data_IF_624709640300
#
_entry.id   IF_624709640300
#
_cell.length_a   1.000
_cell.length_b   1.000
_cell.length_c   1.000
_cell.angle_alpha   90.00
_cell.angle_beta   90.00
_cell.angle_gamma   90.00
#
_symmetry.space_group_name_H-M   'P 1'
#
loop_
_entity.id
_entity.type
_entity.pdbx_description
1 polymer ?
#
# COMPACT_ATOMS: atom_id res chain seq x y z
N UNK A 1 -4.02 26.06 -11.69
CA UNK A 1 -4.89 25.90 -11.97
C UNK A 1 -5.42 24.57 -10.73
N UNK A 2 -6.23 24.39 -10.46
CA UNK A 2 -6.78 23.36 -9.30
C UNK A 2 -7.08 22.20 -10.11
N UNK A 3 -6.32 20.67 -9.62
CA UNK A 3 -6.28 19.28 -10.67
C UNK A 3 -7.49 18.87 -9.15
N UNK A 4 -8.16 17.52 -10.10
CA UNK A 4 -8.79 16.80 -9.33
C UNK A 4 -7.32 15.27 -9.66
N UNK A 5 -7.38 14.42 -9.03
CA UNK A 5 -6.94 13.58 -8.87
C UNK A 5 -7.21 12.32 -8.55
N UNK A 6 -7.41 10.94 -9.21
CA UNK A 6 -8.54 10.11 -9.18
C UNK A 6 -7.97 8.64 -9.42
N UNK A 7 -7.56 7.69 -8.37
CA UNK A 7 -6.95 6.78 -8.48
C UNK A 7 -7.78 5.34 -9.03
N UNK A 8 -7.22 4.27 -9.86
CA UNK A 8 -8.55 3.49 -10.37
C UNK A 8 -7.33 2.27 -10.83
N UNK A 9 -8.05 1.22 -10.45
CA UNK A 9 -7.32 -0.11 -11.41
C UNK A 9 -7.76 0.64 -12.68
N UNK A 10 -6.60 0.00 -13.75
CA UNK A 10 -6.55 0.14 -14.81
C UNK A 10 -6.10 -1.21 -15.74
N UNK A 11 -6.33 -1.38 -16.28
CA UNK A 11 -6.26 -2.58 -17.38
C UNK A 11 -5.46 -2.19 -18.73
N UNK A 12 -4.02 -2.17 -18.54
CA UNK A 12 -3.36 -1.30 -19.32
C UNK A 12 -2.78 -2.50 -20.34
N UNK A 13 -3.26 -3.64 -20.68
CA UNK A 13 -3.01 -4.05 -21.58
C UNK A 13 -3.96 -5.55 -21.30
N UNK A 14 -4.15 -6.28 -22.57
CA UNK A 14 -5.53 -7.10 -21.92
C UNK A 14 -4.49 -8.27 -20.75
N UNK A 15 -5.62 -8.63 -19.91
CA UNK A 15 -5.99 -9.35 -18.73
C UNK A 15 -4.32 -8.90 -17.82
N UNK A 16 -3.85 -7.89 -17.91
CA UNK A 16 -2.76 -7.13 -17.31
C UNK A 16 -3.21 -5.75 -16.61
N UNK A 17 -3.12 -5.39 -15.24
CA UNK A 17 -3.65 -5.04 -14.48
C UNK A 17 -2.47 -3.63 -13.78
N UNK A 18 -2.77 -2.47 -13.54
CA UNK A 18 -1.74 -1.62 -12.66
C UNK A 18 -3.18 -1.17 -12.02
N UNK A 19 -2.11 0.15 -11.31
CA UNK A 19 -3.01 1.27 -10.33
C UNK A 19 -2.93 2.87 -10.95
N UNK A 20 -3.60 3.57 -11.28
CA UNK A 20 -2.97 4.49 -12.17
C UNK A 20 -3.94 5.83 -11.72
N UNK A 21 -3.28 6.62 -11.88
CA UNK A 21 -4.05 7.99 -11.30
C UNK A 21 -4.91 9.23 -12.75
N UNK A 22 -5.98 8.89 -12.39
CA UNK A 22 -6.65 9.97 -13.54
C UNK A 22 -6.45 11.90 -13.14
N UNK A 23 -6.32 12.45 -13.64
CA UNK A 23 -6.38 14.00 -13.67
C UNK A 23 -7.20 14.45 -14.34
N UNK A 24 -8.05 15.54 -13.69
CA UNK A 24 -8.96 16.79 -14.59
C UNK A 24 -9.05 18.03 -14.15
N UNK A 25 -8.74 18.79 -14.87
CA UNK A 25 -8.68 20.26 -14.50
C UNK A 25 -10.01 21.04 -13.32
N UNK A 26 -10.22 21.43 -12.18
CA UNK A 26 -11.37 21.82 -11.69
C UNK A 26 -12.41 22.84 -12.59
N UNK A 27 -13.52 22.20 -12.82
CA UNK A 27 -14.49 22.96 -13.44
C UNK A 27 -15.76 22.84 -12.65
N UNK A 28 -16.67 23.93 -13.03
CA UNK A 28 -18.30 23.56 -12.04
C UNK A 28 -19.23 23.08 -12.86
N UNK A 29 -18.73 22.98 -14.16
CA UNK A 29 -19.71 22.02 -14.91
C UNK A 29 -19.68 20.98 -15.25
N UNK A 30 -18.37 20.08 -15.43
CA UNK A 30 -18.31 18.77 -15.92
C UNK A 30 -16.69 18.77 -15.59
N UNK A 31 -16.25 17.41 -15.46
CA UNK A 31 -14.91 17.00 -14.68
C UNK A 31 -14.55 16.12 -16.33
N UNK A 32 -13.25 16.70 -16.97
CA UNK A 32 -12.61 15.34 -18.12
C UNK A 32 -11.27 14.66 -17.53
N UNK A 33 -10.88 13.48 -17.27
CA UNK A 33 -9.98 13.40 -16.51
C UNK A 33 -9.30 12.55 -18.05
N UNK A 34 -8.36 12.69 -17.82
CA UNK A 34 -7.03 12.19 -18.86
C UNK A 34 -6.39 11.24 -17.93
N UNK A 35 -5.48 10.37 -18.28
CA UNK A 35 -4.41 9.56 -17.40
C UNK A 35 -3.15 10.38 -17.25
N UNK A 36 -2.75 10.78 -16.13
CA UNK A 36 -1.34 11.33 -15.38
C UNK A 36 -0.78 10.68 -15.26
N UNK A 37 -0.56 9.65 -14.67
CA UNK A 37 0.23 8.57 -14.52
C UNK A 37 -0.02 7.36 -14.79
N UNK A 38 0.68 6.21 -15.52
CA UNK A 38 0.50 4.65 -14.96
C UNK A 38 2.17 4.06 -14.96
N UNK A 39 1.66 3.38 -14.01
CA UNK A 39 3.56 2.73 -13.78
C UNK A 39 3.31 1.79 -15.27
N UNK A 40 4.82 1.69 -15.24
CA UNK A 40 5.15 0.51 -16.54
C UNK A 40 4.83 -0.67 -16.07
N UNK A 41 5.15 -1.42 -15.30
CA UNK A 41 4.62 -2.62 -14.98
C UNK A 41 3.46 -2.58 -14.78
N UNK A 42 2.49 -3.87 -15.03
CA UNK A 42 1.40 -4.42 -14.65
C UNK A 42 1.34 -6.02 -14.25
N UNK A 43 0.24 -6.37 -13.64
CA UNK A 43 0.72 -7.77 -12.98
C UNK A 43 -0.91 -8.82 -13.98
N UNK A 44 -0.41 -9.57 -14.82
CA UNK A 44 -1.23 -10.29 -15.20
C UNK A 44 -2.25 -11.16 -14.43
N UNK A 45 -3.31 -11.45 -15.01
CA UNK A 45 -4.27 -12.21 -13.81
C UNK A 45 -3.80 -13.79 -14.03
N UNK A 46 -3.39 -13.99 -15.05
CA UNK A 46 -2.84 -15.47 -15.23
C UNK A 46 -1.04 -15.68 -14.88
N UNK A 47 -0.55 -15.21 -13.88
CA UNK A 47 0.40 -14.70 -13.89
C UNK A 47 1.19 -16.25 -13.15
N UNK A 48 2.73 -16.40 -12.90
CA UNK A 48 3.42 -17.55 -12.62
C UNK A 48 2.89 -17.97 -11.09
N UNK A 49 2.88 -16.89 -9.77
CA UNK A 49 1.79 -17.35 -8.21
C UNK A 49 0.80 -17.62 -8.87
N UNK A 50 0.12 -17.88 -10.02
CA UNK A 50 -1.70 -18.46 -9.67
C UNK A 50 -2.55 -17.92 -8.77
N UNK A 51 -1.90 -16.00 -8.41
CA UNK A 51 -2.25 -15.22 -7.45
C UNK A 51 -2.58 -13.92 -8.19
N UNK A 52 -3.79 -13.32 -8.14
CA UNK A 52 -4.43 -12.02 -8.50
C UNK A 52 -5.81 -11.82 -7.96
N UNK A 53 -5.46 -10.39 -7.37
CA UNK A 53 -6.51 -10.03 -6.34
C UNK A 53 -6.43 -8.19 -6.47
N UNK A 54 -7.25 -7.72 -7.28
CA UNK A 54 -7.19 -6.68 -7.39
C UNK A 54 -7.62 -5.54 -6.26
N UNK A 55 -7.87 -5.93 -5.26
CA UNK A 55 -8.06 -5.33 -3.54
C UNK A 55 -6.95 -5.26 -3.86
N UNK A 56 -5.78 -5.62 -3.58
CA UNK A 56 -4.18 -5.63 -3.54
C UNK A 56 -3.77 -4.65 -4.65
N UNK A 57 -4.42 -3.15 -4.86
CA UNK A 57 -4.00 -2.27 -5.18
C UNK A 57 -2.75 -1.28 -5.04
N UNK A 58 -3.64 -1.04 -3.90
CA UNK A 58 -2.93 0.27 -2.82
C UNK A 58 -3.79 1.20 -3.51
N UNK A 59 -2.96 2.36 -4.77
CA UNK A 59 -3.83 3.64 -4.95
C UNK A 59 -4.45 4.24 -3.94
N UNK A 60 -3.54 5.25 -2.86
CA UNK A 60 -3.56 6.10 -1.52
C UNK A 60 -2.94 7.17 -2.16
N UNK A 61 -3.47 8.75 -2.57
CA UNK A 61 -3.13 9.87 -3.09
C UNK A 61 -2.73 10.86 -1.97
N UNK A 62 -2.30 11.66 -1.54
CA UNK A 62 -1.83 12.21 -0.82
C UNK A 62 -0.85 13.52 -1.13
N UNK A 63 -1.15 15.18 -0.63
CA UNK A 63 -0.52 15.88 -0.63
C UNK A 63 1.08 15.82 -0.12
N UNK A 64 1.74 16.59 -0.93
CA UNK A 64 3.65 16.17 -0.32
C UNK A 64 3.79 17.60 -0.86
N UNK A 65 4.48 17.90 -1.60
CA UNK A 65 5.03 19.12 -1.40
C UNK A 65 4.56 20.01 -2.80
N UNK A 66 5.49 21.42 -2.71
CA UNK A 66 4.07 22.64 -4.31
C UNK A 66 4.09 21.69 -5.11
N UNK A 67 5.23 21.09 -5.84
CA UNK A 67 5.11 20.49 -6.86
C UNK A 67 5.04 19.12 -7.16
N UNK A 68 4.72 18.11 -6.37
CA UNK A 68 4.90 16.56 -6.27
C UNK A 68 3.68 16.47 -5.54
N UNK A 69 3.03 15.49 -5.61
CA UNK A 69 2.12 14.52 -4.85
C UNK A 69 2.84 12.95 -4.53
N UNK A 70 2.31 12.03 -3.38
CA UNK A 70 2.61 10.70 -2.94
C UNK A 70 1.53 10.06 -3.49
N UNK A 71 2.10 9.06 -4.17
CA UNK A 71 0.88 7.42 -4.62
C UNK A 71 1.56 6.59 -4.00
N UNK A 72 0.50 5.49 -3.82
CA UNK A 72 0.62 4.04 -3.39
C UNK A 72 0.21 3.42 -4.75
N UNK A 73 1.06 2.43 -4.49
CA UNK A 73 0.75 0.99 -5.14
C UNK A 73 0.82 -0.19 -4.95
N UNK A 74 -0.01 -0.93 -5.00
CA UNK A 74 0.07 -2.34 -4.68
C UNK A 74 0.53 -3.37 -5.40
N UNK A 75 0.51 -4.85 -5.27
CA UNK A 75 1.58 -5.91 -6.19
C UNK A 75 0.32 -6.32 -6.86
N UNK A 76 -0.60 -6.49 -6.58
CA UNK A 76 -1.98 -7.04 -6.68
C UNK A 76 -1.83 -8.72 -6.59
N UNK A 77 -1.09 -9.10 -5.38
CA UNK A 77 -0.46 -10.54 -5.19
C UNK A 77 0.48 -10.73 -6.03
N UNK A 78 1.02 -10.29 -6.63
CA UNK A 78 2.49 -11.02 -7.25
C UNK A 78 3.47 -9.94 -6.57
N UNK A 79 3.92 -10.58 -5.96
CA UNK A 79 4.67 -10.29 -4.13
C UNK A 79 6.07 -9.56 -4.26
N UNK A 80 7.08 -10.42 -5.40
CA UNK A 80 8.16 -10.19 -5.78
C UNK A 80 8.14 -8.69 -6.37
N UNK A 81 7.13 -7.62 -6.94
CA UNK A 81 7.15 -6.81 -7.82
C UNK A 81 7.80 -5.73 -6.66
N UNK A 82 7.36 -6.00 -4.98
CA UNK A 82 7.53 -5.41 -3.94
C UNK A 82 9.10 -5.09 -3.97
N UNK A 83 9.90 -5.67 -3.94
CA UNK A 83 11.39 -5.61 -3.57
C UNK A 83 12.02 -5.52 -4.86
N UNK A 84 11.41 -5.42 -6.35
CA UNK A 84 12.24 -4.85 -7.45
C UNK A 84 12.38 -3.39 -7.51
N UNK A 85 13.11 -2.47 -7.63
CA UNK A 85 13.33 -1.03 -7.65
C UNK A 85 13.27 -1.08 -8.93
N UNK A 86 13.24 -1.66 -10.08
CA UNK A 86 12.85 -1.16 -11.39
C UNK A 86 11.80 -0.75 -11.45
N UNK A 87 10.55 -1.20 -10.79
CA UNK A 87 9.38 -0.68 -11.21
C UNK A 87 8.16 -0.27 -10.11
N UNK A 88 7.42 0.84 -10.36
CA UNK A 88 6.49 1.44 -9.66
C UNK A 88 5.59 0.15 -8.74
N UNK A 89 5.50 -0.90 -8.89
CA UNK A 89 4.12 -1.88 -7.79
C UNK A 89 4.62 -2.26 -6.71
N UNK A 90 3.96 -1.76 -5.53
CA UNK A 90 4.18 -2.01 -4.24
C UNK A 90 5.21 -1.19 -3.45
N UNK A 91 4.91 -0.09 -3.83
CA UNK A 91 6.07 1.26 -3.61
C UNK A 91 5.18 2.43 -3.10
N UNK A 92 5.63 3.19 -2.42
CA UNK A 92 5.44 4.74 -2.30
C UNK A 92 5.71 5.65 -3.13
N UNK A 93 5.21 6.62 -3.76
CA UNK A 93 6.09 6.93 -5.06
C UNK A 93 5.55 8.41 -4.80
N UNK A 94 6.52 9.33 -5.22
CA UNK A 94 6.82 10.70 -5.46
C UNK A 94 6.28 10.99 -6.84
N UNK A 95 5.43 12.09 -7.40
CA UNK A 95 4.72 12.09 -8.38
C UNK A 95 5.18 14.06 -8.86
N UNK A 96 5.43 14.37 -9.90
CA UNK A 96 5.79 15.28 -10.26
C UNK A 96 4.49 16.09 -10.44
N UNK A 97 3.83 17.03 -10.30
CA UNK A 97 2.54 17.33 -10.72
C UNK A 97 2.45 17.50 -12.18
N UNK A 98 3.71 18.36 -12.98
CA UNK A 98 3.52 18.31 -14.17
C UNK A 98 4.78 17.89 -15.02
N UNK A 99 5.20 16.92 -15.30
CA UNK A 99 5.18 16.46 -15.65
C UNK A 99 5.18 14.79 -15.70
N UNK A 100 4.55 14.08 -14.52
CA UNK A 100 4.15 13.16 -13.90
C UNK A 100 5.28 12.29 -14.33
N UNK A 101 6.47 12.52 -13.93
CA UNK A 101 8.12 11.95 -13.34
C UNK A 101 7.37 10.97 -12.07
N UNK A 102 8.08 9.81 -11.66
CA UNK A 102 7.62 8.99 -10.69
C UNK A 102 8.92 9.19 -10.12
N UNK A 103 8.90 9.09 -8.67
CA UNK A 103 10.52 8.58 -8.13
C UNK A 103 10.21 7.91 -7.15
N UNK A 104 10.36 6.53 -7.16
CA UNK A 104 10.19 5.57 -5.15
C UNK A 104 10.79 6.01 -3.96
N UNK A 105 10.08 6.27 -3.56
CA UNK A 105 10.57 7.04 -1.82
C UNK A 105 10.68 5.59 -0.91
N UNK A 106 9.60 4.76 -0.98
CA UNK A 106 9.86 3.26 -0.56
C UNK A 106 9.04 2.51 -1.05
N UNK A 107 9.66 1.14 -0.68
CA UNK A 107 9.63 0.02 -1.34
C UNK A 107 9.58 -1.08 -0.23
N UNK A 108 8.67 -2.40 -0.86
CA UNK A 108 8.59 -3.17 0.22
C UNK A 108 7.08 -3.58 0.68
N UNK A 109 6.58 -2.56 -0.07
CA UNK A 109 4.62 -2.49 0.07
C UNK A 109 3.63 -3.95 -0.30
N UNK A 110 3.03 -4.12 0.57
CA UNK A 110 1.73 -4.96 0.41
C UNK A 110 0.55 -4.20 -0.65
N UNK A 111 0.01 -3.60 0.29
CA UNK A 111 -1.10 -2.86 0.28
C UNK A 111 -1.76 -1.56 1.10
N UNK A 112 -0.70 -0.65 0.63
CA UNK A 112 -0.97 0.59 1.53
C UNK A 112 -2.42 1.23 1.11
N UNK A 113 -3.57 1.43 2.88
CA UNK A 113 -4.49 2.13 2.72
C UNK A 113 -4.71 3.56 3.21
N UNK A 114 -4.00 3.96 3.55
CA UNK A 114 -3.59 4.98 4.54
C UNK A 114 -2.11 5.18 3.93
N UNK A 115 -2.31 7.38 3.86
CA UNK A 115 -0.88 7.66 3.19
C UNK A 115 -0.84 8.64 3.42
N UNK A 116 0.01 9.82 4.45
CA UNK A 116 -0.02 11.38 5.18
C UNK A 116 1.65 11.63 4.89
N UNK A 117 1.96 12.67 4.61
CA UNK A 117 2.78 13.27 4.86
C UNK A 117 3.06 15.21 6.11
N UNK A 118 4.06 14.33 6.84
CA UNK A 118 3.96 15.87 7.65
C UNK A 118 4.89 16.44 7.71
N UNK A 119 4.60 17.43 7.33
CA UNK A 119 5.72 18.64 6.54
C UNK A 119 6.49 19.06 7.66
N UNK A 120 5.82 19.57 8.60
CA UNK A 120 6.99 19.64 9.80
C UNK A 120 7.93 19.01 10.46
N UNK A 121 7.65 17.67 10.21
CA UNK A 121 8.88 16.90 10.65
C UNK A 121 9.61 16.14 9.36
N UNK A 122 8.89 16.41 8.31
CA UNK A 122 9.48 15.54 7.61
C UNK A 122 9.25 13.72 7.11
N UNK A 123 7.99 13.63 7.48
CA UNK A 123 7.69 12.45 7.84
C UNK A 123 6.68 11.81 6.94
N UNK A 124 6.68 10.62 6.11
CA UNK A 124 5.54 9.98 5.65
C UNK A 124 4.97 8.70 6.52
N UNK A 125 3.97 9.24 6.55
CA UNK A 125 3.05 7.76 7.97
C UNK A 125 2.38 7.35 6.83
N UNK A 126 2.49 6.11 6.54
CA UNK A 126 1.26 5.16 5.75
C UNK A 126 0.52 3.96 7.12
N UNK A 127 -0.75 3.29 6.46
CA UNK A 127 -1.10 2.28 7.11
C UNK A 127 -0.94 1.35 5.60
N UNK A 128 -1.36 -0.02 6.35
CA UNK A 128 -1.12 -1.00 5.68
C UNK A 128 -1.56 -2.57 5.54
N UNK A 129 -2.27 -3.09 4.87
CA UNK A 129 -2.90 -4.47 4.71
C UNK A 129 -1.87 -5.36 5.00
N UNK A 130 -1.66 -6.15 6.08
CA UNK A 130 -0.78 -7.29 6.19
C UNK A 130 -1.62 -8.39 5.37
N UNK A 131 -0.65 -9.43 5.18
CA UNK A 131 -1.86 -10.75 4.61
C UNK A 131 -2.42 -11.11 5.95
N UNK A 132 -2.78 -13.00 6.41
CA UNK A 132 -3.37 -12.64 7.32
C UNK A 132 -3.46 -12.70 8.68
N UNK A 133 -3.50 -11.62 9.26
CA UNK A 133 -2.93 -10.57 10.32
C UNK A 133 -1.62 -9.68 10.07
N UNK A 134 -1.08 -9.10 10.75
CA UNK A 134 -0.05 -8.19 10.50
C UNK A 134 -0.36 -7.06 9.32
N UNK A 135 -1.40 -6.01 9.83
CA UNK A 135 -1.62 -4.53 9.53
C UNK A 135 -1.04 -3.87 10.09
N UNK A 136 -0.20 -3.23 10.09
CA UNK A 136 1.21 -2.18 9.88
C UNK A 136 0.58 -0.65 9.70
N UNK A 137 1.11 0.06 10.92
CA UNK A 137 1.53 1.76 10.53
C UNK A 137 2.97 1.80 10.52
N UNK A 138 3.15 2.11 9.24
CA UNK A 138 4.65 2.36 9.21
C UNK A 138 5.04 3.63 8.62
N UNK A 139 6.49 4.36 9.59
CA UNK A 139 6.83 5.65 9.44
C UNK A 139 8.20 5.75 8.70
N UNK A 140 8.49 6.15 7.46
CA UNK A 140 9.48 6.48 6.51
C UNK A 140 9.99 8.32 6.97
N UNK A 141 10.85 8.24 7.99
CA UNK A 141 11.62 9.86 8.32
C UNK A 141 12.97 9.62 7.97
N UNK A 142 13.62 9.05 6.53
CA UNK A 142 14.34 9.10 5.70
C UNK A 142 13.89 9.57 4.00
N UNK A 143 13.34 10.69 3.95
CA UNK A 143 13.07 10.86 2.53
C UNK A 143 14.41 11.97 1.89
N UNK A 144 15.18 12.09 2.18
CA UNK A 144 16.41 12.24 1.58
C UNK A 144 17.50 11.27 1.27
N UNK A 145 17.11 10.10 1.92
CA UNK A 145 17.99 8.88 1.26
C UNK A 145 18.09 9.21 -0.43
N UNK A 146 19.21 8.35 -0.88
CA UNK A 146 19.36 7.93 -2.00
C UNK A 146 18.55 6.50 -2.26
N UNK A 147 18.90 5.66 -1.61
CA UNK A 147 18.17 4.31 -1.42
C UNK A 147 16.55 4.53 -0.94
N UNK A 148 15.52 4.04 -1.89
CA UNK A 148 14.33 3.64 -0.99
C UNK A 148 14.56 2.95 0.35
N UNK A 149 13.24 3.75 0.98
CA UNK A 149 13.44 3.05 2.09
C UNK A 149 12.59 1.56 2.47
N UNK A 150 13.15 0.63 2.96
CA UNK A 150 12.06 -0.97 2.51
C UNK A 150 11.65 -1.78 3.74
N UNK A 151 10.31 -2.12 3.37
CA UNK A 151 9.40 -2.17 4.42
C UNK A 151 9.05 -4.12 4.74
N UNK A 152 9.62 -4.21 3.70
CA UNK A 152 10.23 -5.74 3.99
C UNK A 152 9.16 -7.11 3.31
N UNK A 153 7.78 -6.22 2.48
CA UNK A 153 7.26 -7.18 1.98
C UNK A 153 7.42 -7.38 0.42
N UNK A 154 7.96 -9.15 0.50
CA UNK A 154 6.96 -9.90 0.80
C UNK A 154 8.28 -11.46 1.74
N UNK A 155 9.11 -10.51 1.93
CA UNK A 155 10.34 -11.29 2.96
C UNK A 155 9.90 -11.75 4.29
N UNK A 156 9.31 -10.29 4.91
CA UNK A 156 8.93 -9.78 6.29
C UNK A 156 7.69 -9.41 6.35
N UNK A 157 6.78 -10.27 7.45
CA UNK A 157 5.63 -9.31 7.80
C UNK A 157 4.84 -10.60 8.93
N UNK A 158 4.65 -9.64 9.83
CA UNK A 158 4.04 -10.10 10.94
C UNK A 158 2.73 -10.60 10.99
N UNK A 159 2.03 -11.03 9.91
CA UNK A 159 1.25 -11.95 9.37
C UNK A 159 1.55 -13.07 8.89
N UNK A 160 0.39 -13.45 8.41
CA UNK A 160 0.42 -15.03 7.56
C UNK A 160 0.23 -15.63 6.22
N UNK A 161 0.68 -16.28 5.47
CA UNK A 161 0.14 -16.13 3.89
C UNK A 161 -1.03 -16.59 4.05
N UNK A 162 -1.84 -16.31 3.13
CA UNK A 162 -3.77 -17.24 3.26
C UNK A 162 -3.59 -18.65 2.70
N UNK A 163 -2.08 -19.42 2.23
CA UNK A 163 -2.14 -20.46 1.86
C UNK A 163 -3.02 -21.87 2.62
N UNK A 164 -3.37 -21.11 3.86
CA UNK A 164 -3.81 -22.63 4.84
C UNK A 164 -5.55 -22.14 5.14
N UNK A 165 -5.95 -21.44 3.97
CA UNK A 165 -7.37 -21.33 4.25
C UNK A 165 -7.96 -20.47 2.68
N UNK A 166 -8.85 -21.65 1.07
CA UNK A 166 -9.47 -21.32 0.94
C UNK A 166 -10.66 -21.23 1.55
N UNK A 167 -11.76 -20.04 1.87
CA UNK A 167 -13.32 -21.17 2.31
C UNK A 167 -13.59 -21.92 0.87
N UNK A 168 -13.95 -22.98 1.18
CA UNK A 168 -15.20 -23.88 0.53
C UNK A 168 -16.35 -23.08 -0.15
N UNK A 169 -17.34 -23.61 -0.61
CA UNK A 169 -18.71 -22.71 -1.16
C UNK A 169 -19.28 -23.02 -0.04
N UNK A 170 -18.86 -23.81 0.90
CA UNK A 170 -19.92 -23.83 2.53
C UNK A 170 -19.33 -23.38 3.35
N UNK A 171 -18.17 -22.33 3.16
CA UNK A 171 -17.57 -21.58 4.22
C UNK A 171 -17.18 -22.36 5.41
N UNK A 172 -16.65 -23.83 4.72
CA UNK A 172 -15.35 -24.62 5.63
C UNK A 172 -13.79 -23.84 5.05
N UNK A 173 -12.73 -23.98 6.00
CA UNK A 173 -11.72 -23.51 5.51
C UNK A 173 -11.05 -24.43 5.34
N UNK A 174 -10.31 -25.00 3.79
CA UNK A 174 -10.21 -26.01 3.09
C UNK A 174 -7.91 -25.48 3.42
N UNK A 175 -7.70 -25.92 3.73
CA UNK A 175 -6.06 -26.22 4.74
C UNK A 175 -5.39 -27.21 3.11
N UNK A 176 -4.98 -26.27 2.52
CA UNK A 176 -4.07 -27.08 1.02
C UNK A 176 -2.82 -26.81 1.82
N UNK A 177 -2.49 -27.87 2.76
CA UNK A 177 -0.94 -28.24 3.03
C UNK A 177 0.08 -28.43 2.35
N UNK A 178 0.15 -28.10 0.37
CA UNK A 178 0.92 -28.67 -0.56
C UNK A 178 0.84 -27.69 -1.03
N UNK A 179 0.60 -26.51 -0.67
CA UNK A 179 1.13 -24.91 -1.49
C UNK A 179 2.26 -24.60 -1.69
N UNK A 180 3.04 -25.55 -2.79
CA UNK A 180 4.04 -25.10 -3.05
C UNK A 180 4.89 -23.97 -3.05
N UNK A 181 3.90 -23.03 -3.22
CA UNK A 181 4.30 -21.16 -3.57
C UNK A 181 4.54 -20.81 -2.43
N UNK A 182 3.94 -20.86 -1.18
CA UNK A 182 3.75 -20.33 -0.13
C UNK A 182 5.64 -21.35 0.66
N UNK A 183 5.88 -22.28 0.49
CA UNK A 183 6.82 -23.30 1.37
C UNK A 183 8.04 -23.12 0.73
N UNK A 184 8.16 -21.64 -0.59
CA UNK A 184 9.23 -21.23 -1.05
C UNK A 184 9.23 -19.98 -0.93
N UNK A 185 8.56 -19.78 -0.39
CA UNK A 185 8.77 -18.07 0.41
C UNK A 185 8.16 -17.84 1.66
N UNK A 186 8.89 -18.01 2.87
CA UNK A 186 8.91 -17.65 4.30
C UNK A 186 8.39 -16.47 4.10
N UNK A 187 7.40 -16.13 5.11
CA UNK A 187 7.53 -15.03 5.90
C UNK A 187 8.07 -15.11 7.31
N UNK A 188 9.22 -13.41 7.36
CA UNK A 188 9.63 -13.43 8.29
C UNK A 188 9.16 -12.55 9.41
N UNK A 189 9.43 -12.93 10.91
CA UNK A 189 8.53 -12.00 11.53
C UNK A 189 9.46 -10.85 12.38
N UNK A 190 10.44 -10.49 11.91
CA UNK A 190 11.27 -9.21 12.03
C UNK A 190 12.13 -8.94 11.07
N UNK A 191 11.88 -7.54 10.41
CA UNK A 191 11.99 -6.81 9.22
C UNK A 191 13.54 -6.59 9.56
N UNK A 192 13.95 -6.17 10.80
CA UNK A 192 15.25 -5.58 10.97
C UNK A 192 16.42 -6.64 10.59
N UNK A 193 15.70 -8.05 10.77
CA UNK A 193 17.09 -9.39 10.73
C UNK A 193 17.21 -8.83 9.64
N UNK A 194 16.32 -8.83 8.22
CA UNK A 194 16.86 -8.47 6.70
C UNK A 194 16.90 -6.69 6.44
N UNK A 195 17.38 -6.37 7.50
CA UNK A 195 17.80 -4.66 7.23
C UNK A 195 17.02 -4.03 6.50
N UNK A 196 15.67 -4.51 7.29
CA UNK A 196 14.49 -3.51 6.66
C UNK A 196 14.19 -2.63 7.50
N UNK A 197 12.98 -1.82 7.52
CA UNK A 197 12.45 -0.86 8.32
C UNK A 197 11.45 -1.91 8.46
N UNK A 198 11.47 -1.58 10.51
CA UNK A 198 10.57 -2.18 11.49
C UNK A 198 9.18 -1.05 10.99
N UNK A 199 8.02 -1.59 11.00
CA UNK A 199 6.26 -1.08 11.38
C UNK A 199 6.89 -0.15 12.75
N UNK A 200 5.83 1.14 12.79
CA UNK A 200 6.12 1.51 14.16
C UNK A 200 4.97 0.75 15.09
N UNK A 201 3.92 0.00 14.53
CA UNK A 201 2.92 -0.59 15.30
C UNK A 201 2.70 -1.58 14.16
N UNK A 202 2.49 -2.78 14.27
CA UNK A 202 1.29 -3.88 14.02
C UNK A 202 0.45 -4.71 14.61
N UNK A 203 -0.30 -5.12 14.29
CA UNK A 203 -1.81 -5.82 14.79
C UNK A 203 -1.75 -7.56 14.23
N UNK A 204 -2.25 -7.98 15.04
CA UNK A 204 -2.13 -9.63 14.97
C UNK A 204 -3.48 -9.65 16.01
N UNK A 205 -4.60 -10.05 15.48
CA UNK A 205 -4.84 -10.33 14.51
C UNK A 205 -4.90 -8.84 13.43
N UNK A 206 -5.85 -8.87 12.53
CA UNK A 206 -5.15 -7.43 11.45
C UNK A 206 -6.98 -7.42 12.24
N UNK A 207 -6.57 -5.90 11.87
CA UNK A 207 -8.14 -4.86 12.46
C UNK A 207 -8.45 -3.84 11.16
N UNK A 208 -8.42 -4.90 9.48
CA UNK A 208 -9.06 -3.83 8.36
C UNK A 208 -8.32 -2.30 8.83
N UNK A 209 -7.33 -2.17 8.81
CA UNK A 209 -6.56 -0.57 9.50
C UNK A 209 -6.65 -0.30 7.82
N UNK A 210 -7.34 0.99 8.30
CA UNK A 210 -7.29 2.33 6.82
C UNK A 210 -6.86 3.28 6.87
N UNK A 211 -7.28 4.63 6.47
CA UNK A 211 -7.27 6.20 6.51
C UNK A 211 -6.30 6.24 7.39
N UNK A 212 -4.88 7.13 6.97
CA UNK A 212 -4.44 8.04 8.27
C UNK A 212 -4.51 9.64 7.92
N UNK A 213 -4.30 10.10 8.74
CA UNK A 213 -4.05 11.73 8.89
C UNK A 213 -3.48 12.27 9.96
N UNK A 214 -3.05 13.45 9.76
CA UNK A 214 -2.21 14.07 11.19
C UNK A 214 -3.49 15.25 11.61
N UNK A 215 -3.07 15.39 13.17
CA UNK A 215 -4.70 15.52 13.59
C UNK A 215 -3.37 17.08 14.08
N UNK A 216 -4.07 18.77 13.88
CA UNK A 216 -3.47 19.50 14.15
C UNK A 216 -3.60 19.97 15.99
N UNK A 217 -2.62 20.53 16.18
CA UNK A 217 -2.26 20.72 17.61
C UNK A 217 -3.45 21.14 18.77
N UNK A 218 -4.74 21.77 18.40
CA UNK A 218 -5.20 21.87 18.99
C UNK A 218 -6.61 21.31 18.92
N UNK A 219 -6.63 19.88 18.65
CA UNK A 219 -7.45 18.96 18.36
C UNK A 219 -8.12 18.38 19.47
N UNK A 220 -6.69 17.82 20.17
CA UNK A 220 -6.99 17.26 21.82
C UNK A 220 -5.74 17.83 22.29
N UNK A 221 -6.45 18.38 23.86
CA UNK A 221 -5.70 19.06 24.52
C UNK A 221 -4.70 17.63 24.62
N UNK A 222 -3.34 18.17 25.28
CA UNK A 222 -2.03 17.42 25.44
C UNK A 222 -1.34 16.93 24.42
N UNK A 223 -1.67 16.94 23.14
CA UNK A 223 -0.95 16.57 22.10
C UNK A 223 -0.48 17.29 21.12
N UNK A 224 0.89 17.55 20.84
CA UNK A 224 1.46 17.91 19.94
C UNK A 224 1.59 18.00 18.46
N UNK A 225 1.87 16.46 18.61
CA UNK A 225 1.94 15.55 16.73
C UNK A 225 0.79 14.46 17.86
N UNK A 226 0.19 14.11 16.63
CA UNK A 226 -0.70 12.90 16.78
C UNK A 226 -1.52 12.48 15.26
N UNK A 227 -1.12 11.40 15.08
CA UNK A 227 -1.93 10.53 14.08
C UNK A 227 -3.31 9.76 14.09
N UNK A 228 -4.29 9.96 13.32
CA UNK A 228 -5.23 8.92 13.44
C UNK A 228 -5.46 8.44 12.64
N UNK A 229 -5.65 6.82 12.37
CA UNK A 229 -6.09 6.04 11.88
C UNK A 229 -7.44 5.26 11.96
N UNK A 230 -7.95 5.05 10.73
CA UNK A 230 -8.93 4.13 11.33
C UNK A 230 -8.83 2.53 10.76
N UNK A 231 -10.01 1.91 11.31
CA UNK A 231 -10.45 0.28 11.10
C UNK A 231 -11.38 0.39 10.73
N UNK A 232 -11.67 -1.11 10.13
CA UNK A 232 -12.92 -1.79 9.64
C UNK A 232 -13.43 -2.25 10.83
N UNK A 233 -12.48 -2.83 11.94
CA UNK A 233 -12.53 -4.00 12.85
C UNK A 233 -12.52 -5.35 12.63
N UNK A 234 -12.17 -6.15 13.54
CA UNK A 234 -12.07 -7.53 13.00
C UNK A 234 -13.50 -8.14 12.87
N UNK A 235 -14.33 -9.22 12.02
CA UNK A 235 -15.26 -9.59 11.92
C UNK A 235 -15.26 -11.05 12.85
N UNK A 236 -14.42 -11.43 13.44
CA UNK A 236 -14.28 -12.36 14.68
C UNK A 236 -15.08 -11.99 15.80
N UNK A 237 -15.22 -10.62 16.06
CA UNK A 237 -16.15 -9.76 17.29
C UNK A 237 -17.69 -9.80 17.13
N UNK A 238 -18.02 -10.19 16.17
CA UNK A 238 -19.76 -10.14 16.19
C UNK A 238 -20.29 -11.14 16.88
N UNK A 239 -19.67 -12.07 17.73
CA UNK A 239 -20.37 -12.98 18.41
C UNK A 239 -20.04 -13.10 19.95
N UNK A 240 -19.21 -11.60 20.37
CA UNK A 240 -17.99 -12.21 21.79
C UNK A 240 -19.02 -11.16 22.80
#
# INVERSE_FOLDING_TARGET
EKHIYVSVSFMKKLNCFNTSILRAAHSESFLIFDIFFTPNACVEIDNDYGEYNASDSGGRIASYTKNNILYSTGTFRYRDLAQDPKNELGKILSIDKNTAKAKIISMGHRNVMGLTYFEKTNEIWSTEHGPNGGDEINLNDNLDSVTPTNFGWPVSSYGEHYSASSLSPEGALIVDSDDKTYNKAPLHKSHSDFGFREPELYFVPSIGISAITTIKKNFFKNFDHSIVFGSKGNNYDAEG
#
